data_IF_154737726534
#
_entry.id   IF_154737726534
#
_cell.length_a   1.000
_cell.length_b   1.000
_cell.length_c   1.000
_cell.angle_alpha   90.00
_cell.angle_beta   90.00
_cell.angle_gamma   90.00
#
_symmetry.space_group_name_H-M   'P 1'
#
loop_
_entity.id
_entity.type
_entity.pdbx_description
1 polymer ?
#
# COMPACT_ATOMS: atom_id res chain seq x y z
N UNK A 1 45.37 3.05 48.14
CA UNK A 1 45.26 2.19 46.85
C UNK A 1 43.97 2.81 45.68
N UNK A 2 44.84 3.23 44.73
CA UNK A 2 43.97 3.68 43.61
C UNK A 2 43.77 2.59 42.43
N UNK A 3 42.89 2.36 42.32
CA UNK A 3 42.34 1.27 41.42
C UNK A 3 41.53 1.81 40.08
N UNK A 4 42.87 1.96 39.21
CA UNK A 4 42.44 2.56 37.85
C UNK A 4 40.94 1.19 37.07
N UNK A 5 39.89 2.11 37.17
CA UNK A 5 39.26 1.01 36.08
C UNK A 5 38.96 1.90 34.34
N UNK A 6 40.14 0.73 33.82
CA UNK A 6 40.17 0.81 32.41
C UNK A 6 38.28 1.25 31.64
N UNK A 7 38.20 2.33 31.03
CA UNK A 7 37.41 2.21 30.59
C UNK A 7 37.47 1.07 28.95
N UNK A 8 36.75 0.11 28.59
CA UNK A 8 36.59 -0.28 26.92
C UNK A 8 36.05 1.05 26.67
N UNK A 9 36.86 1.04 25.35
CA UNK A 9 36.54 2.11 24.09
C UNK A 9 34.96 1.30 23.70
N UNK A 10 33.86 1.49 23.06
CA UNK A 10 32.88 0.65 22.65
C UNK A 10 33.38 0.73 21.06
N UNK A 11 33.43 -0.30 20.49
CA UNK A 11 33.60 -0.47 19.29
C UNK A 11 32.90 0.06 18.09
N UNK A 12 33.37 0.60 17.44
CA UNK A 12 32.50 1.85 15.71
C UNK A 12 30.91 0.73 16.44
N UNK A 13 30.17 1.21 15.77
CA UNK A 13 28.58 0.40 14.97
C UNK A 13 29.31 0.29 14.04
N UNK A 14 28.99 -1.12 13.58
CA UNK A 14 29.20 -1.62 12.36
C UNK A 14 28.13 -1.19 11.11
N UNK A 15 28.68 -0.21 10.74
CA UNK A 15 27.71 0.27 9.63
C UNK A 15 27.54 -0.90 8.74
N UNK A 16 26.13 -0.88 8.21
CA UNK A 16 25.29 -1.59 7.54
C UNK A 16 25.78 -1.74 5.84
N UNK A 17 26.88 -2.32 5.53
CA UNK A 17 27.58 -2.49 4.15
C UNK A 17 26.71 -3.19 3.70
N UNK A 18 24.98 -3.03 3.14
CA UNK A 18 24.33 -3.98 2.84
C UNK A 18 24.60 -3.45 1.46
N UNK A 19 25.64 -4.06 0.90
CA UNK A 19 25.70 -4.37 -0.78
C UNK A 19 25.04 -5.32 -1.49
N UNK A 20 23.56 -4.99 -1.77
CA UNK A 20 22.70 -5.40 -2.32
C UNK A 20 22.97 -5.09 -3.67
N UNK A 21 23.13 -6.38 -4.63
CA UNK A 21 22.98 -5.89 -6.04
C UNK A 21 22.55 -5.13 -6.43
N UNK A 22 22.88 -3.87 -7.07
CA UNK A 22 21.79 -2.82 -7.79
C UNK A 22 20.82 -3.57 -8.79
N UNK A 23 19.98 -3.69 -8.49
CA UNK A 23 19.21 -4.06 -9.50
C UNK A 23 18.76 -3.15 -10.27
N UNK A 24 18.78 -2.62 -11.30
CA UNK A 24 18.48 -1.44 -12.76
C UNK A 24 17.41 -2.61 -13.63
N UNK A 25 16.07 -1.69 -12.69
CA UNK A 25 15.35 -1.56 -14.03
C UNK A 25 15.56 -0.73 -15.04
N UNK A 26 15.79 -1.29 -16.41
CA UNK A 26 15.82 -0.37 -17.47
C UNK A 26 14.43 -0.49 -18.44
N UNK A 27 13.66 0.31 -18.21
CA UNK A 27 12.15 0.55 -19.06
C UNK A 27 12.62 1.36 -20.28
N UNK A 28 12.73 0.68 -21.48
CA UNK A 28 13.17 1.28 -22.90
C UNK A 28 11.61 2.54 -23.01
N UNK A 29 11.96 4.00 -22.65
CA UNK A 29 11.40 4.84 -22.72
C UNK A 29 10.88 5.31 -24.56
N UNK A 30 10.49 4.28 -24.99
CA UNK A 30 9.60 4.28 -26.51
C UNK A 30 8.11 3.26 -26.09
N UNK A 31 6.99 4.03 -25.81
CA UNK A 31 5.66 3.81 -26.35
C UNK A 31 5.07 3.15 -25.21
N UNK A 32 5.50 2.66 -23.99
CA UNK A 32 5.52 1.96 -23.09
C UNK A 32 5.28 2.56 -21.71
N UNK A 33 3.68 2.33 -21.50
CA UNK A 33 3.23 3.07 -20.02
C UNK A 33 3.44 2.25 -19.04
N UNK A 34 4.21 2.67 -17.93
CA UNK A 34 4.81 1.74 -16.93
C UNK A 34 3.46 1.41 -15.87
N UNK A 35 3.62 0.65 -15.23
CA UNK A 35 2.51 0.37 -13.91
C UNK A 35 3.29 -0.57 -13.29
N UNK A 36 3.08 0.61 -11.79
CA UNK A 36 4.05 0.08 -10.64
C UNK A 36 2.84 -0.41 -9.47
N UNK A 37 2.65 -1.52 -9.02
CA UNK A 37 2.10 -1.93 -8.18
C UNK A 37 2.65 -1.97 -6.13
N UNK A 38 2.17 -1.56 -5.72
CA UNK A 38 2.47 -1.41 -4.23
C UNK A 38 1.75 -1.62 -3.38
N UNK A 39 2.07 -3.13 -2.84
CA UNK A 39 1.55 -3.45 -1.61
C UNK A 39 1.65 -3.27 -0.32
N UNK A 40 0.52 -2.88 0.90
CA UNK A 40 0.99 -2.66 1.78
C UNK A 40 -0.26 -2.89 2.67
N UNK A 41 -0.50 -2.56 3.62
CA UNK A 41 -1.67 -2.91 4.60
C UNK A 41 -2.25 -1.63 4.97
N UNK A 42 -3.43 -1.72 5.20
CA UNK A 42 -4.74 -0.23 5.57
C UNK A 42 -3.27 0.45 6.96
N UNK A 43 -3.48 1.96 6.66
CA UNK A 43 -3.05 2.51 7.63
C UNK A 43 -0.93 2.36 8.10
N UNK A 44 -0.78 1.49 7.32
CA UNK A 44 0.56 1.27 6.79
C UNK A 44 1.38 2.58 6.01
N UNK A 45 1.28 3.97 6.39
CA UNK A 45 1.52 5.02 5.51
C UNK A 45 1.73 4.98 4.04
N UNK A 46 0.70 4.15 3.26
CA UNK A 46 0.79 4.41 2.01
C UNK A 46 0.95 5.48 1.26
N UNK A 47 -0.04 6.41 1.56
CA UNK A 47 -0.19 7.58 1.22
C UNK A 47 0.96 8.74 1.05
N UNK A 48 1.51 8.78 2.25
CA UNK A 48 2.84 8.87 2.34
C UNK A 48 3.81 8.54 1.92
N UNK A 49 3.91 6.93 1.41
CA UNK A 49 5.31 6.47 0.55
C UNK A 49 4.67 7.57 -0.67
N UNK A 50 3.47 6.90 -0.86
CA UNK A 50 3.06 7.47 -2.56
C UNK A 50 3.22 9.17 -2.64
N UNK A 51 3.47 9.65 -1.85
CA UNK A 51 3.44 11.26 -1.82
C UNK A 51 4.68 11.51 -2.51
N UNK A 52 5.75 10.35 -1.66
CA UNK A 52 7.45 10.92 -1.64
C UNK A 52 7.75 10.19 -2.95
N UNK A 53 7.39 8.73 -3.38
CA UNK A 53 7.55 8.36 -4.75
C UNK A 53 6.72 9.30 -6.07
N UNK A 54 5.64 9.70 -6.02
CA UNK A 54 5.17 10.64 -7.10
C UNK A 54 5.64 12.02 -7.03
N UNK A 55 6.45 12.11 -5.59
CA UNK A 55 7.55 13.59 -6.26
C UNK A 55 8.83 13.37 -6.47
N UNK A 56 8.90 12.20 -6.83
CA UNK A 56 10.63 11.88 -7.76
C UNK A 56 10.03 11.74 -9.51
N UNK A 57 8.96 11.52 -9.50
CA UNK A 57 8.63 11.82 -10.86
C UNK A 57 8.12 13.20 -11.38
N UNK A 58 7.46 13.72 -10.63
CA UNK A 58 7.44 14.98 -10.85
C UNK A 58 6.07 15.77 -10.80
N UNK A 59 5.72 16.59 -10.33
CA UNK A 59 4.10 17.40 -9.51
C UNK A 59 4.10 16.59 -8.25
N UNK A 60 2.77 17.83 -7.92
CA UNK A 60 2.54 17.16 -6.56
C UNK A 60 1.15 16.84 -7.43
N UNK A 61 0.63 15.35 -6.48
CA UNK A 61 -0.61 14.67 -6.57
C UNK A 61 -1.75 15.37 -6.13
N UNK A 62 -2.75 15.38 -6.80
CA UNK A 62 -4.32 16.42 -6.68
C UNK A 62 -4.87 15.22 -6.73
N UNK A 63 -6.40 15.45 -6.04
CA UNK A 63 -7.35 14.41 -6.36
C UNK A 63 -8.24 15.03 -8.19
N UNK A 64 -8.79 14.41 -8.61
CA UNK A 64 -9.26 15.17 -9.99
C UNK A 64 -10.18 16.28 -9.46
N UNK A 65 -9.71 17.26 -10.66
CA UNK A 65 -10.28 18.83 -10.22
C UNK A 65 -12.36 18.64 -10.66
N UNK A 66 -12.84 18.88 -10.13
CA UNK A 66 -14.24 18.92 -10.33
C UNK A 66 -15.16 17.52 -10.25
N UNK A 67 -14.07 16.78 -9.54
CA UNK A 67 -14.79 15.17 -9.02
C UNK A 67 -15.52 15.15 -8.19
N UNK A 68 -15.59 13.88 -7.61
CA UNK A 68 -15.76 13.58 -6.42
C UNK A 68 -14.99 13.65 -5.27
N UNK A 69 -15.51 14.42 -4.20
CA UNK A 69 -14.52 15.01 -3.22
C UNK A 69 -13.86 13.65 -2.63
N UNK A 70 -14.36 12.70 -2.13
CA UNK A 70 -13.95 11.74 -1.35
C UNK A 70 -13.62 10.55 -2.75
N UNK A 71 -12.84 11.40 -3.71
CA UNK A 71 -12.22 10.66 -4.76
C UNK A 71 -10.61 10.08 -3.95
N UNK A 72 -10.30 8.71 -4.28
CA UNK A 72 -8.97 7.88 -3.80
C UNK A 72 -7.70 8.08 -4.79
N UNK A 73 -7.92 9.05 -6.12
CA UNK A 73 -7.43 9.08 -7.51
C UNK A 73 -6.25 9.54 -6.78
N UNK A 74 -5.41 10.06 -7.12
CA UNK A 74 -3.88 11.26 -7.01
C UNK A 74 -3.44 11.62 -8.47
N UNK A 75 -4.07 12.22 -9.55
CA UNK A 75 -2.99 12.92 -10.55
C UNK A 75 -2.01 13.71 -10.76
N UNK A 76 -1.18 13.46 -11.07
CA UNK A 76 0.12 14.79 -11.23
C UNK A 76 0.44 14.70 -13.19
N UNK A 77 1.00 15.60 -13.56
CA UNK A 77 2.12 15.67 -15.01
C UNK A 77 2.04 14.32 -15.48
N UNK A 78 2.36 13.10 -14.98
CA UNK A 78 3.11 11.89 -15.47
C UNK A 78 2.61 10.80 -14.55
N UNK A 79 2.14 11.06 -13.36
CA UNK A 79 1.78 9.80 -13.00
C UNK A 79 0.36 10.05 -12.29
N UNK A 80 -0.84 8.58 -12.46
CA UNK A 80 -1.94 8.71 -11.85
C UNK A 80 -2.21 7.34 -10.44
N UNK A 81 -2.03 7.90 -9.53
CA UNK A 81 -2.02 6.59 -8.32
C UNK A 81 -3.47 6.31 -8.22
N UNK A 82 -3.93 5.01 -8.01
CA UNK A 82 -5.35 4.17 -7.67
C UNK A 82 -4.88 3.55 -6.89
N UNK A 83 -5.93 3.23 -5.87
CA UNK A 83 -6.21 3.03 -4.43
C UNK A 83 -7.35 1.96 -5.14
N UNK A 84 -6.57 0.64 -4.70
CA UNK A 84 -7.54 -0.80 -5.37
C UNK A 84 -8.42 -1.28 -4.22
N UNK A 85 -8.60 -0.58 -3.08
CA UNK A 85 -10.37 -0.35 -2.65
C UNK A 85 -11.27 0.09 -3.48
N UNK A 86 -10.91 1.02 -4.03
CA UNK A 86 -11.92 1.32 -5.18
C UNK A 86 -12.65 0.14 -6.11
N UNK A 87 -11.72 -1.07 -5.93
CA UNK A 87 -12.60 -2.51 -6.73
C UNK A 87 -13.30 -3.42 -5.50
N UNK A 88 -13.48 -2.62 -4.62
CA UNK A 88 -14.63 -3.54 -3.58
C UNK A 88 -15.41 -4.08 -4.65
N UNK A 89 -16.13 -5.47 -4.56
CA UNK A 89 -17.25 -6.12 -4.71
C UNK A 89 -18.22 -5.58 -3.80
N UNK A 90 -18.25 -5.08 -2.25
CA UNK A 90 -19.01 -5.64 -1.51
C UNK A 90 -18.11 -4.05 -0.83
N UNK A 91 -19.52 -3.39 -0.20
CA UNK A 91 -19.52 -2.60 0.43
C UNK A 91 -19.28 -2.25 1.94
N UNK A 92 -19.08 -1.40 2.70
CA UNK A 92 -18.95 -1.53 4.20
C UNK A 92 -20.04 -2.33 4.78
N UNK A 93 -21.58 -2.26 4.49
CA UNK A 93 -22.33 -3.34 5.14
C UNK A 93 -22.39 -4.81 4.23
N UNK A 94 -22.09 -4.99 2.97
CA UNK A 94 -22.20 -5.78 2.58
C UNK A 94 -21.33 -6.92 2.88
N UNK A 95 -20.13 -6.08 3.37
CA UNK A 95 -19.18 -7.14 4.03
C UNK A 95 -19.50 -7.88 5.15
N UNK A 96 -20.22 -7.05 6.13
CA UNK A 96 -20.59 -7.19 7.29
C UNK A 96 -21.68 -8.38 7.41
N UNK A 97 -22.68 -8.14 6.26
CA UNK A 97 -23.47 -9.30 6.31
C UNK A 97 -23.45 -10.59 5.44
N UNK A 98 -21.92 -10.63 4.58
CA UNK A 98 -21.15 -11.77 4.25
C UNK A 98 -20.36 -12.09 4.90
N UNK A 99 -20.24 -11.92 6.31
CA UNK A 99 -19.23 -12.22 7.78
C UNK A 99 -17.83 -12.53 6.95
N UNK A 100 -17.53 -11.44 5.70
CA UNK A 100 -15.96 -11.06 5.39
C UNK A 100 -15.46 -9.68 5.32
N UNK A 101 -14.05 -10.34 5.70
CA UNK A 101 -13.01 -8.71 5.87
C UNK A 101 -12.58 -8.10 4.23
N UNK A 102 -12.26 -6.74 4.58
CA UNK A 102 -11.77 -6.18 3.37
C UNK A 102 -10.45 -7.13 2.43
N UNK A 103 -9.77 -7.99 3.23
CA UNK A 103 -9.01 -8.77 2.81
C UNK A 103 -8.89 -10.02 2.07
N UNK A 104 -10.58 -10.38 2.17
CA UNK A 104 -10.79 -11.50 1.45
C UNK A 104 -11.13 -11.26 -0.07
N UNK A 105 -10.15 -12.18 -0.32
CA UNK A 105 -10.62 -11.93 -2.32
C UNK A 105 -12.20 -11.73 -2.43
N UNK A 106 -13.06 -12.51 -1.81
CA UNK A 106 -14.19 -12.58 -2.15
C UNK A 106 -14.83 -11.29 -2.35
N UNK A 107 -14.29 -10.06 -1.29
CA UNK A 107 -14.72 -8.62 -1.43
C UNK A 107 -13.93 -8.34 -2.39
N UNK A 108 -13.46 -8.20 -3.82
CA UNK A 108 -12.52 -7.91 -4.73
C UNK A 108 -13.37 -8.11 -5.75
N UNK A 109 -13.44 -7.28 -6.21
CA UNK A 109 -13.80 -7.40 -8.16
C UNK A 109 -12.60 -7.39 -9.15
N UNK A 110 -11.39 -8.47 -8.68
CA UNK A 110 -10.80 -8.81 -9.95
C UNK A 110 -10.96 -8.72 -11.06
N UNK A 111 -11.38 -9.29 -11.62
CA UNK A 111 -12.01 -9.17 -13.14
C UNK A 111 -12.43 -7.82 -13.78
N UNK A 112 -12.52 -6.84 -13.02
CA UNK A 112 -12.71 -5.32 -13.26
C UNK A 112 -11.38 -5.05 -12.96
N UNK A 113 -10.66 -4.96 -12.16
CA UNK A 113 -9.42 -4.69 -12.08
C UNK A 113 -8.60 -5.04 -13.51
N UNK A 114 -8.36 -6.41 -13.45
CA UNK A 114 -7.61 -6.58 -14.38
C UNK A 114 -7.89 -6.06 -16.14
N UNK A 115 -9.30 -5.77 -16.26
CA UNK A 115 -9.62 -5.17 -17.44
C UNK A 115 -9.23 -3.41 -17.60
N UNK A 116 -9.32 -3.20 -16.28
CA UNK A 116 -9.47 -1.34 -16.55
C UNK A 116 -7.89 -0.71 -15.94
N UNK A 117 -6.69 -2.10 -15.59
CA UNK A 117 -5.02 -1.97 -15.24
C UNK A 117 -4.87 -2.08 -16.38
N UNK A 118 -5.27 -3.47 -17.54
CA UNK A 118 -4.61 -3.43 -18.72
C UNK A 118 -5.39 -2.69 -19.85
N UNK A 119 -6.49 -2.38 -19.99
CA UNK A 119 -6.95 -1.06 -20.96
C UNK A 119 -5.90 0.39 -20.67
N UNK A 120 -5.86 0.96 -19.39
CA UNK A 120 -4.70 1.98 -18.90
C UNK A 120 -3.82 1.56 -19.72
N UNK A 121 -2.91 0.91 -18.92
CA UNK A 121 -1.57 0.05 -19.80
C UNK A 121 -1.28 0.25 -21.28
N UNK A 122 -2.38 -0.17 -21.90
CA UNK A 122 -2.71 0.09 -23.65
C UNK A 122 -2.99 1.45 -24.03
N UNK A 123 -3.28 2.31 -22.97
CA UNK A 123 -3.64 3.54 -23.38
C UNK A 123 -5.03 4.04 -23.61
N UNK A 124 -6.12 3.15 -22.69
CA UNK A 124 -7.26 3.47 -23.34
C UNK A 124 -7.78 3.90 -21.93
N UNK A 125 -8.54 4.85 -22.04
CA UNK A 125 -9.92 5.52 -20.64
C UNK A 125 -10.50 4.23 -19.97
N UNK A 126 -10.71 4.47 -18.82
CA UNK A 126 -11.94 3.36 -17.94
C UNK A 126 -12.79 4.46 -17.03
N UNK A 127 -13.68 4.18 -16.77
CA UNK A 127 -15.42 4.62 -15.70
C UNK A 127 -14.55 3.60 -14.40
N UNK A 128 -13.89 4.20 -13.75
CA UNK A 128 -13.08 3.19 -12.39
C UNK A 128 -14.23 4.02 -11.09
N UNK A 129 -14.76 2.80 -10.80
CA UNK A 129 -15.60 2.97 -9.44
C UNK A 129 -14.61 4.01 -8.01
N UNK A 130 -15.36 4.40 -7.47
CA UNK A 130 -15.17 5.32 -6.44
C UNK A 130 -15.48 4.16 -5.01
N UNK A 131 -14.62 3.73 -4.08
CA UNK A 131 -15.46 3.68 -2.76
C UNK A 131 -14.92 4.49 -2.01
N UNK A 132 -15.86 4.98 -0.99
CA UNK A 132 -16.22 6.51 -0.23
C UNK A 132 -15.98 5.74 1.00
N UNK A 133 -14.16 5.65 1.53
CA UNK A 133 -13.95 5.92 2.99
C UNK A 133 -14.41 6.58 4.40
N UNK A 134 -15.79 7.57 3.90
CA UNK A 134 -16.39 8.22 4.55
C UNK A 134 -17.87 7.11 4.71
N UNK A 135 -18.70 7.66 4.23
CA UNK A 135 -20.04 6.95 3.90
C UNK A 135 -19.75 5.44 3.79
N UNK A 136 -18.84 4.52 3.71
CA UNK A 136 -18.08 3.47 3.23
C UNK A 136 -18.80 2.27 1.86
N UNK A 137 -19.45 3.23 1.08
CA UNK A 137 -20.10 2.63 -0.09
C UNK A 137 -19.45 2.91 -1.48
N UNK A 138 -19.55 2.69 -2.44
CA UNK A 138 -19.21 2.64 -3.86
C UNK A 138 -20.18 3.40 -4.49
N UNK A 139 -19.41 4.65 -4.62
CA UNK A 139 -20.30 6.11 -5.46
C UNK A 139 -19.95 5.91 -6.97
N UNK A 140 -20.47 6.52 -7.78
CA UNK A 140 -20.56 6.34 -9.23
C UNK A 140 -19.05 6.63 -9.69
N UNK A 141 -19.00 5.63 -10.84
CA UNK A 141 -17.65 5.84 -11.87
C UNK A 141 -16.87 7.49 -12.18
N UNK A 142 -15.84 7.76 -12.06
CA UNK A 142 -14.80 8.48 -12.54
C UNK A 142 -14.01 8.61 -13.51
N UNK A 143 -13.86 9.01 -14.54
CA UNK A 143 -13.44 8.60 -15.53
C UNK A 143 -11.26 8.67 -15.58
N UNK A 144 -10.77 7.87 -15.86
CA UNK A 144 -9.67 7.88 -15.41
C UNK A 144 -8.64 7.70 -17.06
N UNK A 145 -8.30 9.14 -17.27
CA UNK A 145 -6.95 9.33 -18.47
C UNK A 145 -5.95 8.72 -18.28
N UNK A 146 -5.52 7.45 -19.32
CA UNK A 146 -4.14 6.85 -19.14
C UNK A 146 -2.57 8.28 -19.25
N UNK A 147 -2.03 7.25 -17.91
CA UNK A 147 -0.58 8.26 -17.25
C UNK A 147 0.55 7.61 -17.79
N UNK A 148 1.77 8.46 -17.92
CA UNK A 148 2.90 7.81 -18.56
C UNK A 148 3.03 6.80 -17.30
N UNK A 149 2.85 7.23 -16.20
CA UNK A 149 3.33 6.34 -15.00
C UNK A 149 1.40 5.83 -14.00
N UNK A 150 0.98 4.53 -14.53
CA UNK A 150 -0.13 4.10 -13.41
C UNK A 150 0.79 3.45 -12.05
N UNK A 151 0.07 3.74 -10.99
CA UNK A 151 0.61 3.56 -9.31
C UNK A 151 -0.49 2.79 -9.03
N UNK A 152 -1.02 1.53 -8.64
CA UNK A 152 -1.54 0.46 -7.91
C UNK A 152 -1.30 0.66 -6.72
N UNK A 153 -2.09 0.87 -5.85
CA UNK A 153 -1.78 1.11 -4.32
C UNK A 153 -3.55 0.19 -3.42
N UNK A 154 -2.26 -0.86 -2.56
CA UNK A 154 -3.51 -1.28 -1.85
C UNK A 154 -2.83 -2.68 -0.89
N UNK A 155 -4.38 -3.16 -0.92
CA UNK A 155 -4.19 -4.73 -0.11
C UNK A 155 -3.73 -5.96 -1.11
N UNK A 156 -3.91 -5.87 -2.59
CA UNK A 156 -4.33 -6.98 -3.68
C UNK A 156 -3.43 -6.71 -4.66
N UNK A 157 -2.75 -6.16 -4.67
CA UNK A 157 -2.14 -5.68 -6.26
C UNK A 157 -1.36 -7.40 -7.07
N UNK A 158 -0.92 -7.69 -5.91
CA UNK A 158 -0.18 -8.76 -6.49
C UNK A 158 -1.23 -10.13 -6.45
N UNK A 159 -2.10 -9.84 -5.90
CA UNK A 159 -3.08 -11.03 -5.18
C UNK A 159 -3.41 -12.11 -6.90
N UNK A 160 -4.03 -11.39 -7.33
CA UNK A 160 -4.57 -12.23 -9.14
C UNK A 160 -3.50 -11.90 -10.09
N UNK A 161 -3.06 -12.87 -10.33
CA UNK A 161 -1.71 -13.43 -11.76
C UNK A 161 -1.94 -12.41 -12.22
N UNK A 162 -3.00 -12.46 -13.09
CA UNK A 162 -3.40 -11.64 -14.21
C UNK A 162 -2.90 -10.07 -14.29
N UNK A 163 -3.38 -10.11 -13.27
CA UNK A 163 -3.22 -8.35 -12.68
C UNK A 163 -1.34 -8.39 -12.33
N UNK A 164 -0.25 -9.18 -11.90
CA UNK A 164 0.64 -8.78 -11.61
C UNK A 164 1.59 -9.36 -12.38
N UNK A 165 1.11 -9.73 -13.57
CA UNK A 165 1.83 -10.07 -14.68
C UNK A 165 1.42 -8.05 -15.54
N UNK A 166 0.82 -7.12 -15.00
CA UNK A 166 0.54 -6.15 -16.07
C UNK A 166 1.80 -5.24 -15.41
N UNK A 167 2.28 -5.77 -14.63
CA UNK A 167 2.87 -4.57 -13.14
C UNK A 167 4.57 -4.75 -13.62
N UNK A 168 5.62 -3.61 -13.61
CA UNK A 168 6.45 -3.44 -14.35
C UNK A 168 7.40 -3.72 -12.97
N UNK A 169 6.89 -2.78 -11.88
CA UNK A 169 7.85 -3.13 -10.92
C UNK A 169 6.70 -2.82 -9.64
N UNK A 170 7.00 -4.14 -8.77
CA UNK A 170 5.88 -4.64 -7.70
C UNK A 170 7.02 -4.50 -6.16
N UNK A 171 6.38 -3.19 -5.47
CA UNK A 171 7.15 -3.21 -4.30
C UNK A 171 6.10 -3.74 -3.13
N UNK A 172 6.61 -4.23 -2.18
CA UNK A 172 6.29 -4.54 -0.75
C UNK A 172 6.44 -4.08 0.55
N UNK A 173 5.68 -3.24 0.85
CA UNK A 173 5.69 -2.66 2.79
C UNK A 173 5.32 -3.37 3.56
N UNK A 174 6.79 -4.40 3.98
CA UNK A 174 6.38 -5.08 5.22
C UNK A 174 6.54 -4.32 6.95
N UNK A 175 5.80 -4.45 7.60
CA UNK A 175 5.68 -3.28 8.20
C UNK A 175 5.15 -4.13 10.05
N UNK A 176 6.12 -4.93 10.70
CA UNK A 176 5.83 -5.63 12.05
C UNK A 176 4.59 -5.54 12.46
N UNK A 177 4.14 -6.04 13.03
CA UNK A 177 2.64 -5.92 13.78
C UNK A 177 2.56 -5.14 14.49
N UNK A 178 3.98 -4.96 15.50
CA UNK A 178 4.20 -3.90 16.47
C UNK A 178 4.19 -2.75 16.58
N UNK A 179 4.79 -2.42 14.98
CA UNK A 179 4.61 -0.79 14.33
C UNK A 179 3.11 -0.56 13.88
N UNK A 180 2.61 -1.45 13.48
CA UNK A 180 1.17 -1.12 12.60
C UNK A 180 0.29 -1.62 14.53
N UNK A 181 0.04 -2.08 15.16
CA UNK A 181 -0.39 -1.92 16.70
C UNK A 181 0.07 -0.28 16.88
N UNK A 182 1.17 0.13 17.45
CA UNK A 182 1.39 1.44 17.92
C UNK A 182 0.55 2.29 16.85
N UNK A 183 0.67 2.18 15.92
CA UNK A 183 0.60 3.41 14.65
C UNK A 183 -1.36 3.58 14.37
N UNK A 184 -2.00 2.15 14.75
CA UNK A 184 -3.17 1.94 14.96
C UNK A 184 -4.05 2.84 16.31
N UNK A 185 -3.42 2.41 17.45
CA UNK A 185 -3.58 2.99 18.82
C UNK A 185 -3.22 4.81 18.62
N UNK A 186 -2.25 5.04 18.19
CA UNK A 186 -1.86 6.53 18.35
C UNK A 186 -2.99 7.37 16.59
N UNK A 187 -3.85 6.65 15.85
CA UNK A 187 -4.66 7.15 14.96
C UNK A 187 -5.97 6.76 15.68
N UNK A 188 -6.41 5.86 16.17
CA UNK A 188 -8.02 5.34 16.52
C UNK A 188 -8.09 6.31 17.92
N UNK A 189 -7.09 5.91 18.95
CA UNK A 189 -7.19 6.78 20.04
C UNK A 189 -7.15 8.26 19.67
N UNK A 190 -6.52 8.90 19.33
CA UNK A 190 -6.53 10.11 18.64
C UNK A 190 -8.34 11.06 18.16
N UNK A 191 -8.24 10.18 17.25
CA UNK A 191 -9.19 10.61 16.19
C UNK A 191 -10.95 10.02 16.28
N UNK A 192 -10.95 8.86 17.25
CA UNK A 192 -12.00 8.22 17.42
C UNK A 192 -12.97 7.75 18.51
N UNK A 193 -11.84 7.70 19.68
CA UNK A 193 -12.32 7.42 20.93
C UNK A 193 -12.52 5.98 21.31
N UNK A 194 -11.88 5.36 20.31
CA UNK A 194 -11.83 3.44 20.31
C UNK A 194 -10.89 3.08 21.60
N UNK A 195 -11.46 2.36 22.33
CA UNK A 195 -11.08 1.50 23.36
C UNK A 195 -9.77 0.54 22.77
N UNK A 196 -8.63 0.61 23.88
CA UNK A 196 -7.38 -0.19 23.49
C UNK A 196 -7.64 -1.68 23.37
N UNK A 197 -8.94 -2.51 23.92
CA UNK A 197 -8.98 -3.60 23.58
C UNK A 197 -10.17 -3.72 22.33
N UNK A 198 -11.02 -2.97 22.21
CA UNK A 198 -11.58 -2.59 20.73
C UNK A 198 -10.46 -2.58 19.58
N UNK A 199 -9.78 -2.51 19.75
CA UNK A 199 -8.29 -1.96 18.90
C UNK A 199 -7.78 -3.15 19.16
N UNK A 200 -7.14 -4.29 19.74
CA UNK A 200 -6.75 -5.24 20.07
C UNK A 200 -7.49 -6.65 19.34
N UNK A 201 -8.79 -6.60 19.54
CA UNK A 201 -9.43 -7.38 18.83
C UNK A 201 -9.85 -7.18 17.43
N UNK A 202 -9.48 -6.20 16.85
CA UNK A 202 -10.02 -5.70 15.31
C UNK A 202 -8.37 -6.01 14.62
N UNK A 203 -7.45 -6.58 15.12
CA UNK A 203 -6.50 -6.63 14.61
C UNK A 203 -6.57 -8.01 14.62
N UNK A 204 -6.48 -8.52 15.49
CA UNK A 204 -6.90 -10.02 16.00
C UNK A 204 -7.81 -10.84 15.09
N UNK A 205 -9.00 -10.69 14.99
CA UNK A 205 -9.92 -10.68 13.85
C UNK A 205 -9.51 -11.04 12.34
N UNK A 206 -8.50 -9.63 11.99
CA UNK A 206 -7.77 -9.84 10.66
C UNK A 206 -6.72 -10.26 10.83
N UNK A 207 -6.14 -10.94 11.91
CA UNK A 207 -4.85 -11.90 11.24
C UNK A 207 -5.13 -12.52 10.22
N UNK A 208 -6.14 -13.80 10.70
CA UNK A 208 -6.06 -15.32 10.06
C UNK A 208 -5.88 -14.43 8.12
N UNK A 209 -6.80 -13.51 7.76
CA UNK A 209 -6.92 -13.11 6.35
C UNK A 209 -5.87 -12.04 5.83
N UNK A 210 -4.90 -12.04 7.05
CA UNK A 210 -3.64 -11.01 6.48
C UNK A 210 -2.91 -11.87 6.11
N UNK A 211 -2.35 -13.26 7.11
CA UNK A 211 -1.82 -14.09 6.89
C UNK A 211 -1.89 -15.49 6.08
N UNK A 212 -3.56 -15.40 4.87
CA UNK A 212 -3.73 -15.77 4.14
C UNK A 212 -3.87 -15.01 2.60
N UNK A 213 -4.20 -13.61 2.68
CA UNK A 213 -4.06 -13.17 1.23
C UNK A 213 -3.08 -12.04 0.87
N UNK A 214 -2.84 -12.17 2.08
CA UNK A 214 -2.19 -10.29 1.90
C UNK A 214 -0.38 -10.77 2.06
N UNK A 215 -0.19 -11.46 3.19
CA UNK A 215 1.36 -11.61 3.24
C UNK A 215 2.24 -12.76 2.57
N UNK A 216 1.31 -13.42 1.74
CA UNK A 216 1.88 -13.78 0.80
C UNK A 216 2.17 -13.38 -0.50
N UNK A 217 1.92 -12.24 -0.53
CA UNK A 217 2.01 -11.36 -1.84
C UNK A 217 3.55 -11.07 -1.88
N UNK A 218 4.15 -10.80 -0.88
CA UNK A 218 5.31 -10.68 -0.75
C UNK A 218 6.34 -11.65 -1.59
N UNK A 219 6.05 -12.06 -1.66
CA UNK A 219 6.89 -13.31 -2.73
C UNK A 219 7.19 -12.59 -4.02
N UNK A 220 6.18 -12.08 -4.06
CA UNK A 220 5.91 -11.83 -5.65
C UNK A 220 6.45 -9.91 -5.91
N UNK A 221 7.00 -9.75 -4.50
CA UNK A 221 7.36 -8.07 -4.86
C UNK A 221 9.11 -8.40 -5.18
N UNK A 222 9.40 -7.18 -6.22
CA UNK A 222 10.65 -7.19 -6.92
C UNK A 222 11.61 -6.42 -5.52
N UNK A 223 11.01 -5.48 -4.79
CA UNK A 223 11.42 -5.14 -3.98
C UNK A 223 10.67 -4.99 -2.37
N UNK A 224 11.44 -5.33 -1.16
CA UNK A 224 10.62 -5.51 0.06
C UNK A 224 11.36 -3.92 0.70
N UNK A 225 10.26 -3.40 1.76
CA UNK A 225 10.87 -2.00 2.43
C UNK A 225 10.34 -2.73 3.72
N UNK A 226 10.81 -3.24 4.98
CA UNK A 226 10.82 -4.01 6.05
C UNK A 226 11.16 -2.74 7.32
N UNK A 227 9.88 -2.54 7.71
CA UNK A 227 10.08 -1.26 9.22
C UNK A 227 9.65 -2.49 10.20
N UNK A 228 10.93 -2.41 11.00
CA UNK A 228 10.68 -3.06 12.37
C UNK A 228 11.12 -2.31 13.58
N UNK A 229 10.87 -2.68 14.77
CA UNK A 229 11.04 -2.03 15.98
C UNK A 229 12.66 -1.95 16.15
N UNK A 230 13.34 -1.24 16.49
CA UNK A 230 14.77 -1.17 16.86
C UNK A 230 14.65 -2.11 18.22
N UNK A 231 15.31 -3.63 17.79
CA UNK A 231 15.53 -4.19 19.12
C UNK A 231 16.89 -3.13 19.82
N UNK A 232 16.51 -2.48 20.42
CA UNK A 232 17.59 -1.75 21.40
C UNK A 232 17.71 -2.84 22.50
N UNK A 233 18.81 -3.18 22.73
CA UNK A 233 20.24 -3.79 23.43
C UNK A 233 19.56 -3.44 25.18
N UNK A 234 18.39 -4.21 25.11
CA UNK A 234 18.18 -3.92 26.96
C UNK A 234 18.72 -5.60 27.79
N UNK A 235 20.27 -6.06 27.46
CA UNK A 235 20.68 -6.68 28.31
C UNK A 235 21.24 -5.92 29.15
#
# INVERSE_FOLDING_TARGET
>A
MASTMKMRAAAPARAFSARGARRSLVVKAAEKRIVIGLAADSGCGKSTFMRRVTGIFGGTPKPPAGGNPDSNTLISDMTTVICLDDYHSLDRKGRSAAGVTALDPKAQYFDLMYDQVKSLKEGKAVDKPIYNHVTGILDPAEKIDPANILVIEGLHPFYDERVRDLIDLKIYLDISDEIKFAWKIQRDMAERGHSLDSIKKSIESRKPDFDAYIDPQKKHADLIIQLQQNQSQYS
#
